data_IF_621576487925
#
_entry.id   IF_621576487925
#
_cell.length_a   1.000
_cell.length_b   1.000
_cell.length_c   1.000
_cell.angle_alpha   90.00
_cell.angle_beta   90.00
_cell.angle_gamma   90.00
#
_symmetry.space_group_name_H-M   'P 1'
#
loop_
_entity.id
_entity.type
_entity.pdbx_description
1 polymer ?
#
# COMPACT_ATOMS: atom_id res chain seq x y z
N UNK A 1 21.87 -47.35 -18.89
CA UNK A 1 20.47 -47.88 -18.96
C UNK A 1 20.12 -47.36 -17.53
N UNK A 2 18.65 -46.61 -16.98
CA UNK A 2 18.51 -46.12 -16.09
C UNK A 2 19.09 -44.27 -16.35
N UNK A 3 17.96 -43.30 -16.62
CA UNK A 3 16.94 -43.05 -16.61
C UNK A 3 16.58 -43.07 -15.00
N UNK A 4 16.20 -41.42 -14.41
CA UNK A 4 15.22 -40.66 -13.24
C UNK A 4 16.24 -39.01 -13.27
N UNK A 5 15.16 -38.39 -13.75
CA UNK A 5 13.68 -38.06 -13.48
C UNK A 5 13.87 -36.19 -13.70
N UNK A 6 12.90 -36.07 -14.80
CA UNK A 6 12.60 -34.97 -15.13
C UNK A 6 11.89 -34.44 -13.75
N UNK A 7 12.48 -33.13 -13.44
CA UNK A 7 11.61 -32.49 -12.46
C UNK A 7 10.17 -31.48 -13.11
N UNK A 8 9.29 -31.54 -12.36
CA UNK A 8 7.94 -30.75 -13.66
C UNK A 8 7.86 -29.40 -13.20
N UNK A 9 7.87 -28.99 -14.50
CA UNK A 9 7.83 -27.82 -14.89
C UNK A 9 6.61 -27.36 -14.07
N UNK A 10 6.73 -26.03 -13.53
CA UNK A 10 6.11 -25.42 -12.87
C UNK A 10 4.92 -24.76 -13.71
N UNK A 11 4.17 -25.55 -13.79
CA UNK A 11 2.32 -24.85 -15.00
C UNK A 11 2.80 -22.96 -14.46
N UNK A 12 3.06 -22.40 -15.28
CA UNK A 12 2.38 -20.90 -14.99
C UNK A 12 0.88 -21.27 -15.68
N UNK A 13 -0.48 -21.20 -14.41
CA UNK A 13 -1.62 -21.17 -14.73
C UNK A 13 -1.77 -19.82 -15.43
N UNK A 14 -1.43 -20.18 -16.65
CA UNK A 14 -1.89 -18.59 -17.85
C UNK A 14 -3.00 -18.41 -17.74
N UNK A 15 -4.15 -17.54 -17.03
CA UNK A 15 -5.19 -17.30 -16.73
C UNK A 15 -6.23 -17.16 -18.20
N UNK A 16 -7.51 -17.69 -18.88
CA UNK A 16 -7.73 -17.84 -19.61
C UNK A 16 -8.00 -16.44 -20.50
N UNK A 17 -7.81 -16.14 -22.05
CA UNK A 17 -8.05 -14.75 -22.63
C UNK A 17 -9.15 -13.82 -22.18
N UNK A 18 -10.47 -14.22 -21.99
CA UNK A 18 -11.88 -13.73 -21.41
C UNK A 18 -11.36 -13.47 -19.84
N UNK A 19 -10.84 -13.73 -18.95
CA UNK A 19 -10.71 -13.13 -17.81
C UNK A 19 -9.72 -12.32 -18.00
N UNK A 20 -8.77 -12.74 -18.53
CA UNK A 20 -7.52 -11.43 -19.15
C UNK A 20 -8.05 -9.85 -19.61
N UNK A 21 -9.06 -10.04 -20.48
CA UNK A 21 -9.76 -9.07 -21.13
C UNK A 21 -10.88 -8.48 -20.25
N UNK A 22 -11.62 -9.10 -19.26
CA UNK A 22 -12.45 -8.77 -18.55
C UNK A 22 -11.78 -8.00 -17.17
N UNK A 23 -10.54 -8.40 -16.56
CA UNK A 23 -10.26 -7.58 -15.66
C UNK A 23 -8.87 -6.68 -16.40
N UNK A 24 -8.57 -6.54 -17.71
CA UNK A 24 -8.30 -5.29 -18.01
C UNK A 24 -8.94 -4.14 -18.22
N UNK A 25 -10.41 -4.27 -18.47
CA UNK A 25 -11.97 -3.60 -18.88
C UNK A 25 -11.99 -2.54 -17.14
N UNK A 26 -11.87 -3.73 -16.20
CA UNK A 26 -12.16 -3.70 -15.24
C UNK A 26 -11.39 -2.27 -14.64
N UNK A 27 -9.86 -2.45 -15.03
CA UNK A 27 -8.88 -1.55 -14.29
C UNK A 27 -9.20 -0.16 -15.25
N UNK A 28 -9.15 -0.44 -16.56
CA UNK A 28 -9.20 0.54 -17.58
C UNK A 28 -10.96 1.74 -17.01
N UNK A 29 -11.95 0.63 -16.54
CA UNK A 29 -13.14 1.79 -16.38
C UNK A 29 -12.89 2.70 -14.82
N UNK A 30 -12.48 1.63 -13.90
CA UNK A 30 -11.55 2.63 -12.72
C UNK A 30 -10.93 3.58 -12.98
N UNK A 31 -9.69 3.13 -13.66
CA UNK A 31 -9.23 4.60 -14.08
C UNK A 31 -9.43 5.88 -15.00
N UNK A 32 -10.68 5.50 -16.22
CA UNK A 32 -11.16 6.72 -16.79
C UNK A 32 -12.69 7.01 -15.58
N UNK A 33 -13.07 6.66 -14.82
CA UNK A 33 -13.76 7.01 -13.78
C UNK A 33 -13.46 7.78 -12.67
N UNK A 34 -12.06 7.67 -12.55
CA UNK A 34 -11.16 8.60 -11.59
C UNK A 34 -10.58 9.70 -12.34
N UNK A 35 -11.09 9.45 -14.27
CA UNK A 35 -10.40 10.54 -14.65
C UNK A 35 -8.36 10.35 -15.14
N UNK A 36 -8.13 9.22 -14.90
CA UNK A 36 -7.14 8.81 -15.47
C UNK A 36 -6.44 7.95 -16.20
N UNK A 37 -5.51 7.75 -16.65
CA UNK A 37 -5.27 7.07 -17.47
C UNK A 37 -3.86 5.85 -17.20
N UNK A 38 -3.39 4.72 -17.96
CA UNK A 38 -1.97 3.91 -17.88
C UNK A 38 -1.08 4.58 -18.33
N UNK A 39 -0.36 4.90 -17.70
CA UNK A 39 1.10 6.44 -18.70
C UNK A 39 2.20 5.25 -18.49
N UNK A 40 2.17 4.25 -18.63
CA UNK A 40 3.34 2.97 -18.74
C UNK A 40 4.30 2.50 -17.69
N UNK A 41 5.07 1.76 -17.58
CA UNK A 41 5.41 1.10 -16.29
C UNK A 41 6.36 2.21 -15.31
N UNK A 42 5.88 1.90 -14.18
CA UNK A 42 6.77 3.14 -13.38
C UNK A 42 8.56 2.80 -13.20
N UNK A 43 9.04 4.18 -13.26
CA UNK A 43 10.67 3.84 -13.37
C UNK A 43 10.63 4.49 -11.96
N UNK A 44 12.04 3.54 -10.88
CA UNK A 44 12.01 4.09 -10.04
C UNK A 44 13.18 5.30 -9.85
N UNK A 45 13.10 6.26 -8.93
CA UNK A 45 14.24 7.03 -9.15
C UNK A 45 15.91 6.58 -8.53
N UNK A 46 16.13 6.32 -9.11
CA UNK A 46 17.70 5.54 -8.64
C UNK A 46 18.74 6.50 -7.93
N UNK A 47 18.28 8.14 -7.75
CA UNK A 47 19.58 8.77 -7.17
C UNK A 47 18.84 8.98 -5.74
N UNK A 48 17.04 9.22 -5.07
CA UNK A 48 16.53 9.33 -3.97
C UNK A 48 16.45 7.51 -3.81
N UNK A 49 16.03 6.60 -4.37
CA UNK A 49 16.49 5.30 -3.99
C UNK A 49 18.01 4.97 -3.33
N UNK A 50 19.08 5.25 -4.18
CA UNK A 50 20.53 5.15 -3.41
C UNK A 50 20.75 6.07 -2.41
N UNK A 51 19.96 7.23 -2.11
CA UNK A 51 19.80 8.19 -0.83
C UNK A 51 19.22 7.43 0.06
N UNK A 52 17.88 7.25 0.20
CA UNK A 52 16.82 6.67 1.26
C UNK A 52 17.63 5.12 1.62
N UNK A 53 18.28 4.97 0.65
CA UNK A 53 19.43 3.44 1.45
C UNK A 53 20.07 3.88 2.18
N UNK A 54 20.63 4.38 2.16
CA UNK A 54 22.44 5.15 2.77
C UNK A 54 21.42 6.26 4.02
N UNK A 55 20.13 6.39 4.05
CA UNK A 55 19.81 6.92 5.13
C UNK A 55 19.22 5.77 5.52
N UNK A 56 18.65 4.92 5.30
CA UNK A 56 18.27 3.72 5.76
C UNK A 56 19.14 2.90 6.86
N UNK A 57 20.34 3.27 5.99
CA UNK A 57 21.37 2.63 7.58
C UNK A 57 22.25 3.36 7.77
N UNK A 58 22.30 4.69 7.66
CA UNK A 58 22.50 5.58 8.98
C UNK A 58 21.62 5.93 10.43
N UNK A 59 20.30 5.47 9.82
CA UNK A 59 19.02 5.59 10.70
C UNK A 59 18.96 4.26 11.57
N UNK A 60 19.92 2.95 11.29
CA UNK A 60 20.11 1.74 12.59
C UNK A 60 18.96 1.32 11.84
N UNK A 61 18.44 1.41 10.70
CA UNK A 61 17.30 0.22 9.71
C UNK A 61 18.14 -0.92 9.72
N UNK A 62 17.94 -2.51 10.10
CA UNK A 62 18.39 -3.67 9.28
C UNK A 62 18.13 -3.27 8.36
N UNK A 63 19.48 -3.12 7.31
CA UNK A 63 19.29 -3.87 5.52
C UNK A 63 19.93 -4.77 5.25
N UNK A 64 20.46 -5.62 6.56
CA UNK A 64 21.27 -6.70 5.91
C UNK A 64 20.96 -8.08 6.86
N UNK A 65 20.78 -9.22 6.70
CA UNK A 65 20.64 -10.44 7.39
C UNK A 65 18.66 -10.56 7.76
N UNK A 66 18.68 -11.61 8.27
CA UNK A 66 17.25 -12.17 9.11
C UNK A 66 16.28 -10.98 9.21
N UNK A 67 16.44 -9.55 9.44
CA UNK A 67 15.77 -8.43 9.70
C UNK A 67 15.44 -7.67 8.76
N UNK A 68 16.20 -7.45 7.30
CA UNK A 68 16.95 -6.70 6.45
C UNK A 68 15.19 -6.13 6.36
N UNK A 69 15.14 -5.10 5.91
CA UNK A 69 13.99 -4.38 5.50
C UNK A 69 14.78 -3.54 3.28
N UNK A 70 15.83 -4.08 3.18
CA UNK A 70 16.51 -4.03 2.07
C UNK A 70 15.34 -4.40 0.90
N UNK A 71 14.73 -5.62 0.63
CA UNK A 71 13.75 -5.88 -0.26
C UNK A 71 12.45 -4.93 -0.62
N UNK A 72 12.31 -4.05 0.95
CA UNK A 72 10.76 -3.55 0.84
C UNK A 72 11.15 -1.88 -0.19
N UNK A 73 12.23 -1.51 0.40
CA UNK A 73 13.21 0.17 0.36
C UNK A 73 12.53 0.17 -1.14
N UNK A 74 13.00 0.36 -2.30
CA UNK A 74 12.48 0.16 -3.59
C UNK A 74 10.98 0.23 -3.79
N UNK A 75 9.90 -0.19 -2.77
CA UNK A 75 8.39 -0.40 -2.75
C UNK A 75 8.32 1.50 -2.19
N UNK A 76 8.56 1.41 -0.87
CA UNK A 76 8.56 2.84 -0.48
C UNK A 76 9.22 3.87 -1.01
N UNK A 77 10.24 3.83 -1.35
CA UNK A 77 10.59 5.10 -2.45
C UNK A 77 9.70 5.59 -3.39
N UNK A 78 9.22 4.47 -4.65
CA UNK A 78 8.42 4.44 -5.35
C UNK A 78 7.27 5.03 -5.06
N UNK A 79 6.61 4.65 -3.38
CA UNK A 79 5.32 5.10 -3.60
C UNK A 79 5.70 6.99 -2.55
N UNK A 80 7.01 6.94 -2.29
CA UNK A 80 6.84 8.13 -1.57
C UNK A 80 7.25 9.16 -2.58
N UNK A 81 7.92 8.94 -3.98
CA UNK A 81 8.63 9.78 -4.71
C UNK A 81 7.31 9.84 -6.13
N UNK A 82 6.19 9.10 -5.86
CA UNK A 82 5.05 9.42 -6.63
C UNK A 82 3.81 9.95 -6.27
N UNK A 83 3.73 9.38 -4.69
CA UNK A 83 2.44 10.05 -3.87
C UNK A 83 2.27 10.87 -3.09
N UNK A 84 3.73 11.20 -2.77
CA UNK A 84 4.11 12.38 -2.08
C UNK A 84 4.80 13.36 -2.17
N UNK A 85 5.41 13.97 -3.60
CA UNK A 85 5.89 15.14 -4.20
C UNK A 85 5.61 15.92 -3.68
N UNK A 86 3.97 16.65 -3.39
CA UNK A 86 3.70 17.52 -2.86
C UNK A 86 3.85 17.92 -2.06
N UNK A 87 4.14 17.18 -0.52
CA UNK A 87 4.91 17.67 0.44
C UNK A 87 6.01 18.27 0.26
N UNK A 88 5.64 19.52 0.80
CA UNK A 88 7.07 20.69 0.40
C UNK A 88 8.37 19.96 1.33
N UNK A 89 8.66 19.75 2.70
CA UNK A 89 9.21 19.53 3.72
C UNK A 89 10.39 17.65 3.10
N UNK A 90 11.08 17.96 2.64
CA UNK A 90 12.17 17.00 2.43
C UNK A 90 11.94 15.69 3.33
N UNK A 91 12.37 16.51 4.97
CA UNK A 91 12.24 15.69 5.73
C UNK A 91 11.42 14.59 6.05
N UNK A 92 9.93 14.97 6.01
CA UNK A 92 8.50 14.74 5.79
C UNK A 92 8.70 13.31 5.25
N UNK A 93 8.89 13.50 3.85
CA UNK A 93 8.82 12.87 2.96
C UNK A 93 10.04 11.65 2.62
N UNK A 94 11.36 11.94 3.65
CA UNK A 94 12.06 10.92 3.59
C UNK A 94 11.56 10.20 5.07
N UNK A 95 11.17 10.48 6.07
CA UNK A 95 10.64 10.01 7.01
C UNK A 95 9.25 8.86 6.70
N UNK A 96 8.75 9.42 6.20
CA UNK A 96 7.53 8.64 5.28
C UNK A 96 7.54 7.58 4.66
N UNK A 97 8.88 7.64 3.79
CA UNK A 97 9.12 6.59 2.78
C UNK A 97 10.04 5.49 3.70
N UNK A 98 10.86 5.91 4.56
CA UNK A 98 11.21 4.71 5.53
C UNK A 98 10.16 4.00 6.81
N UNK A 99 9.04 4.58 6.99
CA UNK A 99 8.29 4.34 7.46
C UNK A 99 6.93 3.29 6.98
N UNK A 100 6.87 3.38 5.54
CA UNK A 100 6.39 2.77 4.64
C UNK A 100 7.41 1.63 4.30
N UNK A 101 8.73 1.73 3.92
CA UNK A 101 9.42 0.48 4.10
C UNK A 101 9.56 -0.53 5.05
N UNK A 102 9.30 0.21 6.46
CA UNK A 102 9.61 -0.61 7.84
C UNK A 102 7.85 -0.77 7.75
N UNK A 103 7.03 -0.47 7.55
CA UNK A 103 5.76 -1.33 7.45
C UNK A 103 5.04 -2.18 6.63
N UNK A 104 5.69 -1.72 5.11
CA UNK A 104 5.81 -3.17 4.10
C UNK A 104 6.54 -4.27 4.12
N UNK A 105 7.51 -4.53 5.12
CA UNK A 105 8.40 -5.20 5.74
C UNK A 105 8.00 -6.26 6.54
N UNK A 106 7.01 -5.16 7.77
CA UNK A 106 6.28 -6.20 8.75
C UNK A 106 4.90 -6.81 8.04
N UNK A 107 4.33 -5.61 7.24
CA UNK A 107 3.35 -6.50 6.66
C UNK A 107 3.53 -7.99 6.05
N UNK A 108 4.62 -7.99 5.09
CA UNK A 108 5.05 -9.47 4.42
C UNK A 108 5.72 -10.20 4.98
N UNK A 109 5.85 -9.77 6.54
CA UNK A 109 5.94 -10.83 7.18
C UNK A 109 7.92 -11.18 6.85
N UNK A 110 8.52 -10.27 6.97
CA UNK A 110 10.16 -10.13 6.78
C UNK A 110 11.02 -11.74 6.51
N UNK A 111 11.19 -12.06 5.39
CA UNK A 111 11.96 -12.82 4.94
C UNK A 111 10.72 -14.60 5.31
N UNK A 112 9.74 -14.48 5.79
CA UNK A 112 9.12 -15.97 5.71
C UNK A 112 8.45 -16.12 7.24
N UNK A 113 9.01 -14.83 7.89
CA UNK A 113 8.63 -15.29 9.61
C UNK A 113 9.28 -14.23 10.36
N UNK A 114 8.40 -12.79 10.87
CA UNK A 114 8.75 -12.11 11.92
C UNK A 114 8.41 -13.53 12.83
N UNK A 115 9.47 -13.15 14.18
CA UNK A 115 8.95 -13.53 15.75
C UNK A 115 7.77 -12.69 15.72
N UNK A 116 6.51 -13.42 15.63
CA UNK A 116 5.50 -13.05 16.12
C UNK A 116 5.20 -12.36 17.41
N UNK A 117 6.09 -13.44 18.24
CA UNK A 117 6.26 -12.87 19.66
C UNK A 117 6.53 -11.57 20.22
N UNK A 118 7.83 -11.01 19.05
CA UNK A 118 7.80 -9.50 19.28
C UNK A 118 7.09 -8.64 19.35
N UNK A 119 6.25 -9.04 17.55
CA UNK A 119 5.35 -8.40 17.44
C UNK A 119 4.18 -7.91 18.49
N UNK A 120 4.01 -9.52 19.32
CA UNK A 120 2.51 -9.06 20.31
C UNK A 120 2.99 -8.14 21.46
N UNK A 121 4.53 -7.99 21.98
CA UNK A 121 4.88 -7.28 22.74
C UNK A 121 5.10 -5.40 22.27
N UNK A 122 4.73 -5.56 21.51
CA UNK A 122 5.39 -4.18 20.91
C UNK A 122 4.60 -3.23 21.43
N UNK A 123 3.62 -3.09 20.84
CA UNK A 123 2.33 -1.81 21.81
C UNK A 123 2.68 -1.65 23.23
N UNK A 124 2.59 -2.98 23.82
CA UNK A 124 2.78 -2.88 25.33
C UNK A 124 4.27 -2.41 25.86
N UNK A 125 5.19 -2.58 24.74
CA UNK A 125 6.84 -1.85 24.82
C UNK A 125 6.60 -0.14 24.53
N UNK A 126 6.27 -0.33 23.33
CA UNK A 126 6.08 1.08 23.21
C UNK A 126 5.52 1.88 24.28
N UNK A 127 4.27 1.63 24.82
CA UNK A 127 3.86 2.81 25.73
C UNK A 127 4.48 2.41 26.85
N UNK A 128 5.48 1.44 26.98
CA UNK A 128 5.85 1.29 29.20
C UNK A 128 7.32 1.57 28.69
N UNK A 129 7.60 2.74 27.41
CA UNK A 129 9.19 2.83 27.14
C UNK A 129 9.50 1.95 27.29
N UNK A 130 9.71 0.58 27.60
CA UNK A 130 10.70 -0.72 26.82
C UNK A 130 11.26 -0.64 25.91
N UNK A 131 12.85 -1.61 25.97
CA UNK A 131 13.28 -1.89 24.47
C UNK A 131 12.56 -2.82 23.80
N UNK A 132 12.30 -2.75 22.10
CA UNK A 132 11.90 -3.75 21.61
C UNK A 132 12.83 -5.61 21.50
N UNK A 133 11.94 -5.84 21.00
CA UNK A 133 12.73 -7.25 22.08
C UNK A 133 13.61 -7.73 20.22
N UNK A 134 13.50 -7.32 19.08
CA UNK A 134 14.22 -7.75 18.04
C UNK A 134 14.96 -6.03 17.10
N UNK A 135 15.62 -6.24 16.23
CA UNK A 135 16.14 -5.20 15.60
C UNK A 135 15.04 -4.38 14.74
N UNK A 136 14.48 -5.01 14.31
CA UNK A 136 13.44 -4.46 13.09
C UNK A 136 12.29 -3.89 13.65
N UNK A 137 11.65 -4.39 14.99
CA UNK A 137 10.44 -3.40 15.82
C UNK A 137 11.59 -2.52 16.91
N UNK A 138 12.84 -2.50 16.80
CA UNK A 138 13.55 -1.54 17.31
C UNK A 138 13.53 -0.35 16.47
N UNK A 139 13.47 -0.56 15.05
CA UNK A 139 13.34 0.75 14.37
C UNK A 139 11.89 1.09 14.26
N UNK A 140 11.23 0.39 13.93
CA UNK A 140 9.79 0.80 13.91
C UNK A 140 9.30 1.71 14.75
N UNK A 141 9.39 1.47 16.40
CA UNK A 141 9.05 1.97 17.60
C UNK A 141 10.33 3.37 17.26
N UNK A 142 11.64 3.73 17.08
CA UNK A 142 12.36 4.47 16.76
C UNK A 142 11.15 5.42 16.00
N UNK A 143 11.28 5.04 14.57
CA UNK A 143 10.07 6.01 13.84
C UNK A 143 8.95 6.25 13.93
N UNK A 144 7.79 5.24 14.96
CA UNK A 144 6.85 5.88 15.39
C UNK A 144 6.96 6.76 16.27
N UNK A 145 7.56 6.75 17.58
CA UNK A 145 7.72 8.21 18.16
C UNK A 145 7.85 9.83 17.68
N UNK A 146 8.61 9.44 15.69
CA UNK A 146 9.29 10.72 15.67
C UNK A 146 7.67 11.16 14.74
N UNK A 147 6.81 11.03 14.81
CA UNK A 147 5.61 11.64 14.12
C UNK A 147 5.27 12.71 15.00
N UNK A 148 5.76 13.05 15.70
CA UNK A 148 5.07 14.50 16.85
C UNK A 148 6.19 15.24 16.46
N UNK A 149 7.37 14.83 15.82
CA UNK A 149 8.35 15.89 15.09
C UNK A 149 7.86 16.44 14.00
N UNK A 150 6.82 15.50 13.07
CA UNK A 150 6.66 16.12 11.83
C UNK A 150 5.01 16.37 11.78
N UNK A 151 4.19 16.19 12.26
CA UNK A 151 3.11 16.73 12.53
C UNK A 151 2.08 17.17 13.91
N UNK A 152 1.26 17.81 13.74
CA UNK A 152 0.92 18.28 15.36
C UNK A 152 0.13 17.31 15.95
N UNK A 153 0.46 17.84 17.53
CA UNK A 153 -0.15 17.06 18.54
C UNK A 153 -1.38 15.82 18.38
N UNK A 154 -2.41 16.58 17.54
CA UNK A 154 -3.64 15.69 17.05
C UNK A 154 -3.02 14.43 16.37
N UNK A 155 -2.70 15.02 15.08
CA UNK A 155 -2.40 14.03 13.71
C UNK A 155 -1.12 13.45 14.02
N UNK A 156 -0.27 13.81 14.91
CA UNK A 156 0.57 12.77 15.38
C UNK A 156 0.28 11.52 16.08
N UNK A 157 -0.97 12.18 17.35
CA UNK A 157 -1.33 10.83 17.99
C UNK A 157 -2.41 9.86 17.08
N UNK A 158 -2.77 10.49 16.12
CA UNK A 158 -3.66 9.97 15.13
C UNK A 158 -3.24 8.72 14.53
N UNK A 159 -1.71 9.13 13.80
CA UNK A 159 -0.88 8.70 12.81
C UNK A 159 -0.22 7.42 14.23
N UNK A 160 -0.23 7.33 15.17
CA UNK A 160 0.24 6.29 16.47
C UNK A 160 -0.78 5.89 16.70
N UNK A 161 -1.67 6.22 16.97
CA UNK A 161 -2.92 4.94 17.38
C UNK A 161 -3.03 4.09 15.90
N UNK A 162 -3.20 4.94 14.94
CA UNK A 162 -3.40 4.03 13.76
C UNK A 162 -2.53 2.56 13.37
N UNK A 163 -0.93 3.13 13.79
CA UNK A 163 0.12 1.70 13.40
C UNK A 163 0.30 1.05 14.61
N UNK A 164 -0.56 1.68 15.95
CA UNK A 164 -0.66 0.72 17.57
C UNK A 164 -1.95 -0.30 16.77
N UNK A 165 -2.73 -0.20 16.43
CA UNK A 165 -3.68 -0.39 15.82
C UNK A 165 -3.68 -1.71 14.72
N UNK A 166 -2.47 -1.26 13.74
CA UNK A 166 -2.20 -2.11 12.61
C UNK A 166 -1.36 -3.49 13.06
N UNK A 167 -0.39 -3.25 14.08
CA UNK A 167 0.17 -3.99 14.86
C UNK A 167 -0.85 -4.94 15.56
N UNK A 168 -1.56 -4.19 16.28
CA UNK A 168 -3.11 -5.50 17.14
C UNK A 168 -3.34 -6.72 16.19
N UNK A 169 -3.82 -5.77 14.67
CA UNK A 169 -4.28 -6.81 13.49
C UNK A 169 -3.52 -7.61 13.12
N UNK A 170 -2.29 -8.04 13.24
CA UNK A 170 -1.35 -9.10 13.03
C UNK A 170 -1.59 -10.54 13.90
N UNK A 171 -2.15 -10.51 14.55
CA UNK A 171 -2.99 -11.45 15.07
C UNK A 171 -3.78 -12.72 14.82
N UNK A 172 -3.31 -13.63 14.07
CA UNK A 172 -4.37 -14.44 13.83
C UNK A 172 -5.74 -15.37 13.94
N UNK A 173 -6.30 -14.21 14.97
CA UNK A 173 -7.46 -14.84 15.50
C UNK A 173 -9.26 -14.59 14.90
N UNK A 174 -8.56 -13.35 14.32
CA UNK A 174 -9.65 -12.65 13.40
C UNK A 174 -9.98 -11.45 12.00
N UNK A 175 -9.72 -12.68 11.22
CA UNK A 175 -9.25 -12.38 9.78
C UNK A 175 -9.86 -10.71 9.35
N UNK A 176 -11.64 -11.03 9.17
CA UNK A 176 -12.55 -10.04 8.95
C UNK A 176 -12.36 -8.33 10.24
N UNK A 177 -12.07 -9.15 11.45
CA UNK A 177 -11.41 -7.85 12.25
C UNK A 177 -10.51 -6.76 12.06
N UNK A 178 -9.21 -8.13 11.64
CA UNK A 178 -8.17 -7.61 11.24
C UNK A 178 -8.43 -6.60 10.01
N UNK A 179 -9.02 -7.14 9.00
CA UNK A 179 -9.18 -5.99 7.66
C UNK A 179 -9.99 -4.53 8.38
N UNK A 180 -11.11 -4.53 9.39
CA UNK A 180 -11.40 -3.31 9.64
C UNK A 180 -10.30 -2.42 10.81
N UNK A 181 -9.73 -3.25 11.48
CA UNK A 181 -8.42 -2.65 11.71
C UNK A 181 -7.33 -2.17 11.01
N UNK A 182 -7.22 -2.61 9.92
CA UNK A 182 -6.17 -2.18 9.40
C UNK A 182 -5.76 -1.15 9.19
N UNK A 183 -4.95 -0.55 10.38
CA UNK A 183 -4.85 0.95 10.94
C UNK A 183 -3.71 1.85 9.89
N UNK A 184 -2.94 0.84 8.92
CA UNK A 184 -1.44 1.47 8.17
C UNK A 184 -2.30 2.41 7.11
N UNK A 185 -3.54 2.19 6.48
CA UNK A 185 -4.20 3.03 5.58
C UNK A 185 -4.54 4.30 6.48
N UNK A 186 -5.20 3.96 7.54
CA UNK A 186 -5.65 5.46 8.31
C UNK A 186 -4.02 6.46 8.29
N UNK A 187 -3.25 5.97 9.01
CA UNK A 187 -1.99 6.84 9.40
C UNK A 187 -1.12 7.09 7.98
N UNK A 188 -1.15 6.53 6.98
CA UNK A 188 -1.00 7.09 5.35
C UNK A 188 -2.02 8.18 5.14
N UNK A 189 -3.17 7.83 5.37
CA UNK A 189 -4.12 9.18 5.21
C UNK A 189 -3.63 10.26 5.48
N UNK A 190 -3.40 10.09 6.94
CA UNK A 190 -2.73 11.41 7.17
C UNK A 190 -1.77 12.00 7.18
N UNK A 191 -0.61 11.43 6.28
CA UNK A 191 0.21 11.60 6.24
C UNK A 191 0.11 12.24 4.57
N UNK A 192 -0.82 12.35 3.94
CA UNK A 192 -1.32 12.91 2.73
C UNK A 192 -1.23 14.76 2.78
N UNK A 193 -1.41 14.79 4.03
CA UNK A 193 -1.79 16.82 4.18
C UNK A 193 -0.54 16.99 4.81
N UNK A 194 -0.04 18.03 4.46
CA UNK A 194 0.91 18.96 4.19
C UNK A 194 0.79 19.38 6.18
N UNK A 195 2.27 19.26 6.81
CA UNK A 195 1.90 19.13 8.50
C UNK A 195 0.78 20.19 8.99
N UNK A 196 1.33 21.58 8.21
CA UNK A 196 0.71 22.96 8.68
C UNK A 196 -1.08 22.96 8.01
N UNK A 197 -1.41 22.14 7.32
CA UNK A 197 -2.38 22.02 6.95
C UNK A 197 -3.66 21.79 8.50
N UNK A 198 -4.72 22.82 8.39
CA UNK A 198 -5.62 22.53 10.09
C UNK A 198 -6.43 21.00 9.57
N UNK A 199 -6.60 20.07 10.33
CA UNK A 199 -7.35 18.98 10.02
C UNK A 199 -8.63 19.22 10.12
N UNK A 200 -8.92 19.91 10.31
CA UNK A 200 -10.42 20.11 10.10
C UNK A 200 -11.18 20.66 8.57
N UNK A 201 -9.77 21.01 7.98
CA UNK A 201 -10.21 20.93 6.27
C UNK A 201 -10.29 20.12 5.63
N UNK A 202 -9.60 18.91 6.30
CA UNK A 202 -9.74 17.67 5.99
C UNK A 202 -10.64 16.32 6.25
N UNK A 203 -10.97 16.55 7.65
CA UNK A 203 -10.74 15.71 8.26
C UNK A 203 -12.25 14.50 8.33
N UNK A 204 -13.55 15.41 7.58
CA UNK A 204 -14.57 14.86 7.08
C UNK A 204 -14.43 13.96 5.94
N UNK A 205 -13.35 14.08 5.10
CA UNK A 205 -13.12 13.43 3.87
C UNK A 205 -12.22 11.50 4.67
N UNK A 206 -11.73 11.79 5.69
CA UNK A 206 -11.26 10.52 6.44
C UNK A 206 -12.04 8.98 6.21
N UNK A 207 -13.49 8.63 6.23
CA UNK A 207 -13.82 7.52 5.74
C UNK A 207 -13.69 7.14 4.57
N UNK A 208 -14.01 8.23 4.13
CA UNK A 208 -13.58 8.04 2.07
C UNK A 208 -11.65 7.98 1.71
N UNK A 209 -11.52 8.57 2.43
CA UNK A 209 -9.73 8.30 2.32
C UNK A 209 -9.31 7.07 2.58
N UNK A 210 -9.97 6.67 3.38
CA UNK A 210 -8.94 5.18 4.12
C UNK A 210 -9.41 4.08 3.01
N UNK A 211 -10.91 4.59 2.82
CA UNK A 211 -11.46 3.52 1.45
C UNK A 211 -11.24 3.53 0.08
N UNK A 212 -10.36 4.91 0.20
CA UNK A 212 -9.33 4.95 -1.18
C UNK A 212 -8.58 3.88 -1.11
N UNK A 213 -7.35 4.54 -0.35
CA UNK A 213 -5.97 3.19 0.00
C UNK A 213 -6.71 2.15 0.02
N UNK A 214 -7.31 1.60 0.82
CA UNK A 214 -7.58 0.12 1.10
C UNK A 214 -8.23 -0.79 -0.10
N UNK A 215 -9.32 0.18 -1.14
CA UNK A 215 -9.74 -0.41 -2.32
C UNK A 215 -9.08 0.11 -3.50
N UNK A 216 -8.94 0.86 -3.58
CA UNK A 216 -7.58 1.34 -4.97
C UNK A 216 -6.43 -0.32 -4.69
N UNK A 217 -5.93 -0.22 -3.42
CA UNK A 217 -5.16 -1.90 -3.45
C UNK A 217 -5.72 -2.90 -3.71
N UNK A 218 -6.77 -3.28 -3.56
CA UNK A 218 -7.45 -4.08 -4.01
C UNK A 218 -8.10 -4.39 -5.62
N UNK A 219 -8.43 -3.31 -6.22
CA UNK A 219 -8.38 -2.87 -7.84
C UNK A 219 -7.09 -3.48 -8.11
N UNK A 220 -5.95 -2.64 -7.92
CA UNK A 220 -5.17 -2.66 -8.92
C UNK A 220 -3.99 -4.10 -8.45
N UNK A 221 -4.09 -4.24 -7.53
CA UNK A 221 -3.46 -5.52 -7.00
C UNK A 221 -4.33 -6.67 -7.50
N UNK A 222 -5.32 -6.77 -7.74
CA UNK A 222 -6.16 -7.30 -7.95
C UNK A 222 -5.55 -9.09 -9.11
N UNK A 223 -5.32 -8.22 -10.42
CA UNK A 223 -4.65 -9.03 -11.91
C UNK A 223 -3.27 -10.05 -10.98
N UNK A 224 -2.24 -9.43 -9.77
CA UNK A 224 -1.32 -10.19 -9.89
C UNK A 224 -1.69 -11.44 -8.69
N UNK A 225 -2.75 -11.03 -8.08
CA UNK A 225 -3.23 -12.16 -6.93
C UNK A 225 -4.39 -12.85 -7.50
N UNK A 226 -4.77 -12.81 -8.69
CA UNK A 226 -5.30 -14.00 -9.37
C UNK A 226 -4.79 -14.83 -9.79
N UNK A 227 -3.38 -14.41 -10.76
CA UNK A 227 -2.03 -14.89 -10.88
C UNK A 227 -1.78 -15.88 -10.02
N UNK A 228 -1.54 -15.58 -8.50
CA UNK A 228 -1.07 -16.03 -7.67
C UNK A 228 -2.26 -16.99 -6.94
N UNK A 229 -3.24 -17.12 -7.47
CA UNK A 229 -4.87 -18.05 -6.76
C UNK A 229 -4.68 -17.21 -5.03
N UNK A 230 -4.34 -16.75 -4.95
CA UNK A 230 -4.77 -16.06 -3.10
C UNK A 230 -6.33 -16.37 -3.31
N UNK A 231 -6.84 -17.04 -2.13
CA UNK A 231 -7.88 -17.14 -2.15
C UNK A 231 -8.17 -16.26 -0.67
N UNK A 232 -7.63 -15.37 -0.06
CA UNK A 232 -7.73 -14.78 1.71
C UNK A 232 -7.34 -13.08 1.15
N UNK A 233 -7.60 -12.81 -0.11
CA UNK A 233 -7.70 -11.52 -0.96
C UNK A 233 -9.29 -11.00 -0.57
N UNK A 234 -9.53 -9.74 -0.02
CA UNK A 234 -10.59 -9.16 -0.22
C UNK A 234 -11.70 -9.62 -0.92
N UNK A 235 -11.35 -9.49 -2.56
CA UNK A 235 -12.43 -9.41 -3.19
C UNK A 235 -12.79 -11.18 -3.67
N UNK A 236 -11.87 -12.10 -3.21
CA UNK A 236 -12.02 -13.47 -3.35
C UNK A 236 -12.86 -13.60 -1.61
N UNK A 237 -12.49 -13.16 -0.97
CA UNK A 237 -13.65 -13.20 0.50
C UNK A 237 -14.43 -12.91 0.27
N UNK A 238 -15.28 -11.90 -0.02
CA UNK A 238 -16.56 -11.15 -0.18
C UNK A 238 -17.10 -11.93 -1.24
N UNK A 239 -16.81 -12.64 -2.32
CA UNK A 239 -17.37 -13.40 -3.41
C UNK A 239 -17.73 -14.53 -2.98
N UNK A 240 -17.00 -14.75 -2.17
CA UNK A 240 -17.18 -16.80 -1.95
C UNK A 240 -18.13 -15.95 -0.22
N UNK A 241 -18.16 -15.09 0.36
CA UNK A 241 -19.24 -15.06 1.39
C UNK A 241 -20.82 -14.45 1.32
N UNK A 242 -20.92 -14.07 -0.16
CA UNK A 242 -22.03 -13.63 -1.18
C UNK A 242 -22.50 -14.36 -1.97
N UNK A 243 -21.77 -15.54 -2.01
CA UNK A 243 -21.66 -16.38 -3.90
C UNK A 243 -21.65 -15.92 -5.03
N UNK A 244 -21.18 -14.35 -5.29
CA UNK A 244 -20.90 -13.94 -6.57
C UNK A 244 -19.53 -14.36 -7.15
N UNK A 245 -19.39 -13.90 -8.43
CA UNK A 245 -18.22 -13.97 -8.92
C UNK A 245 -16.66 -12.86 -8.81
N UNK A 246 -16.32 -13.08 -8.31
CA UNK A 246 -15.00 -12.49 -7.97
C UNK A 246 -14.96 -11.08 -9.31
N UNK A 247 -15.51 -11.41 -10.28
CA UNK A 247 -15.34 -10.10 -10.94
C UNK A 247 -16.72 -9.06 -10.73
N UNK A 248 -17.85 -9.98 -10.65
CA UNK A 248 -18.52 -9.18 -9.74
C UNK A 248 -18.68 -8.44 -8.88
N UNK A 249 -17.65 -8.58 -7.26
CA UNK A 249 -16.94 -8.31 -6.50
C UNK A 249 -16.21 -6.95 -6.87
N UNK A 250 -15.22 -7.71 -7.84
CA UNK A 250 -14.10 -6.10 -8.57
C UNK A 250 -15.29 -4.87 -8.95
N UNK A 251 -16.52 -5.41 -9.47
CA UNK A 251 -16.90 -4.57 -10.57
C UNK A 251 -17.90 -3.19 -8.89
N UNK A 252 -18.01 -4.11 -8.08
CA UNK A 252 -18.87 -3.25 -6.66
C UNK A 252 -17.59 -2.67 -5.81
N UNK A 253 -16.84 -2.90 -6.15
CA UNK A 253 -15.42 -2.37 -5.75
C UNK A 253 -15.04 -1.08 -6.46
N UNK A 254 -14.76 -1.06 -7.26
CA UNK A 254 -14.84 -0.31 -8.53
C UNK A 254 -15.90 0.71 -8.29
N UNK A 255 -17.51 0.51 -8.04
CA UNK A 255 -17.88 1.98 -8.15
C UNK A 255 -17.97 2.42 -6.98
N UNK A 256 -17.78 1.73 -5.69
CA UNK A 256 -17.81 2.18 -4.63
C UNK A 256 -16.42 3.33 -4.30
N UNK A 257 -15.23 2.87 -4.82
CA UNK A 257 -14.00 3.19 -5.18
C UNK A 257 -14.03 4.78 -5.81
N UNK A 258 -14.93 5.00 -7.02
CA UNK A 258 -15.05 5.92 -7.96
C UNK A 258 -16.16 6.49 -7.12
N UNK A 259 -16.74 6.34 -6.34
CA UNK A 259 -18.08 7.02 -5.54
C UNK A 259 -17.34 7.84 -4.35
N UNK A 260 -16.48 7.16 -4.01
CA UNK A 260 -15.23 7.26 -2.72
C UNK A 260 -14.79 8.46 -3.11
N UNK A 261 -14.20 8.69 -4.27
CA UNK A 261 -12.90 9.23 -4.53
C UNK A 261 -13.63 10.78 -5.09
N UNK A 262 -15.05 10.68 -5.86
CA UNK A 262 -15.87 11.93 -6.17
C UNK A 262 -16.52 12.40 -4.57
N UNK A 263 -16.57 11.85 -3.74
CA UNK A 263 -17.08 12.49 -2.71
C UNK A 263 -16.31 13.44 -1.95
N UNK A 264 -14.69 12.55 -1.91
CA UNK A 264 -13.73 13.73 -1.76
C UNK A 264 -13.09 14.65 -2.19
N UNK A 265 -13.30 15.09 -3.74
CA UNK A 265 -13.13 15.53 -4.49
C UNK A 265 -14.21 16.76 -4.08
N UNK A 266 -15.76 16.38 -3.85
CA UNK A 266 -16.96 17.79 -3.90
C UNK A 266 -16.54 18.39 -2.22
N UNK A 267 -15.66 17.51 -1.11
CA UNK A 267 -15.99 17.64 0.32
C UNK A 267 -14.71 18.66 0.51
N UNK A 268 -13.75 18.40 0.19
CA UNK A 268 -12.73 19.63 -0.42
C UNK A 268 -12.60 20.53 -0.97
N UNK A 269 -13.40 20.75 -2.17
CA UNK A 269 -13.92 21.67 -2.98
C UNK A 269 -13.38 22.88 -2.54
N UNK A 270 -13.96 23.20 -0.80
CA UNK A 270 -13.89 24.49 -0.44
C UNK A 270 -12.28 24.59 0.05
N UNK A 271 -11.26 24.04 -0.08
CA UNK A 271 -10.25 23.68 0.97
C UNK A 271 -8.83 23.31 0.18
N UNK A 272 -8.62 24.86 -1.32
CA UNK A 272 -7.60 24.56 -2.24
C UNK A 272 -6.43 23.42 -2.02
N UNK A 273 -5.93 23.72 -0.63
CA UNK A 273 -5.01 23.26 -0.36
C UNK A 273 -5.12 21.25 0.06
N UNK A 274 -5.79 21.22 0.78
CA UNK A 274 -6.62 19.86 0.49
C UNK A 274 -6.92 19.07 -0.26
N UNK A 275 -7.47 19.97 -1.20
CA UNK A 275 -7.67 19.34 -2.02
C UNK A 275 -6.66 19.47 -3.58
N UNK A 276 -6.07 19.96 -3.50
CA UNK A 276 -4.86 19.36 -4.53
C UNK A 276 -3.51 18.52 -3.90
N UNK A 277 -3.49 18.94 -2.50
CA UNK A 277 -2.58 17.53 -1.95
C UNK A 277 -3.03 16.27 -2.74
N UNK A 278 -4.78 16.53 -1.86
CA UNK A 278 -4.89 14.48 -1.49
C UNK A 278 -5.00 14.01 -4.18
N UNK A 279 -5.36 15.32 -4.23
CA UNK A 279 -5.13 15.06 -6.32
C UNK A 279 -3.86 14.77 -6.48
N UNK A 280 -2.77 15.59 -6.01
CA UNK A 280 -1.46 14.65 -6.30
C UNK A 280 -1.15 13.77 -5.81
N UNK A 281 -1.56 13.42 -4.47
CA UNK A 281 -1.47 12.08 -3.86
C UNK A 281 -2.32 10.68 -4.66
N UNK A 282 -3.09 10.83 -4.90
CA UNK A 282 -4.27 9.98 -5.69
C UNK A 282 -3.71 9.86 -6.70
N UNK A 283 -3.05 11.07 -7.91
CA UNK A 283 -2.14 10.96 -8.86
C UNK A 283 -0.94 9.50 -9.32
N UNK A 284 -0.43 10.51 -7.72
CA UNK A 284 0.70 9.58 -8.02
C UNK A 284 0.73 8.05 -7.01
N UNK A 285 0.07 7.87 -5.92
CA UNK A 285 -0.79 6.57 -5.68
C UNK A 285 -1.23 5.45 -6.65
N UNK A 286 -1.92 6.18 -7.98
CA UNK A 286 -1.97 5.34 -9.08
C UNK A 286 -0.73 4.90 -9.77
N UNK A 287 0.09 5.78 -9.83
CA UNK A 287 1.31 5.31 -10.84
C UNK A 287 2.28 4.89 -9.93
N UNK A 288 2.08 4.61 -8.41
CA UNK A 288 2.81 3.62 -7.96
C UNK A 288 2.29 2.45 -8.37
N UNK A 289 1.25 1.50 -8.37
CA UNK A 289 0.78 0.52 -8.85
C UNK A 289 0.98 0.39 -10.37
N UNK A 290 1.69 1.20 -11.14
CA UNK A 290 2.53 0.44 -12.49
C UNK A 290 3.88 0.23 -12.22
N UNK A 291 4.52 0.06 -11.12
CA UNK A 291 5.46 -0.60 -10.48
C UNK A 291 5.23 -2.27 -11.19
N UNK A 292 6.66 -2.54 -11.68
CA UNK A 292 6.13 -4.41 -12.32
C UNK A 292 5.69 -5.20 -10.77
N UNK A 293 6.27 -5.14 -9.80
CA UNK A 293 5.23 -5.78 -8.73
C UNK A 293 3.88 -5.95 -9.07
N UNK A 294 2.81 -5.22 -9.57
CA UNK A 294 1.59 -5.40 -9.57
C UNK A 294 0.94 -5.74 -11.10
N UNK A 295 2.40 -5.88 -12.15
CA UNK A 295 2.18 -6.90 -13.07
C UNK A 295 1.45 -6.42 -14.50
N UNK A 296 0.70 -4.79 -13.74
CA UNK A 296 -0.25 -4.06 -14.82
C UNK A 296 0.01 -3.97 -16.23
N UNK A 297 1.48 -3.73 -16.44
CA UNK A 297 1.52 -3.77 -17.43
C UNK A 297 1.44 -4.74 -18.93
N UNK A 298 1.16 -6.20 -18.63
CA UNK A 298 1.17 -6.93 -19.06
C UNK A 298 -0.38 -7.23 -19.76
N UNK A 299 -1.45 -6.89 -18.79
CA UNK A 299 -2.81 -6.81 -19.74
C UNK A 299 -3.26 -5.25 -20.01
N UNK A 300 -2.13 -4.24 -19.39
CA UNK A 300 -2.75 -2.77 -20.29
C UNK A 300 -2.25 -2.45 -21.77
N UNK A 301 -1.12 -2.80 -21.59
CA UNK A 301 -0.51 -3.18 -23.24
C UNK A 301 -0.48 -3.79 -24.06
N UNK A 302 -1.39 -4.85 -24.09
CA UNK A 302 -1.47 -5.87 -24.91
C UNK A 302 -2.71 -5.00 -26.08
N UNK A 303 -2.94 -2.93 -25.95
CA UNK A 303 -3.36 -2.79 -26.97
C UNK A 303 -2.79 -2.28 -28.26
N UNK A 304 -1.91 -2.74 -28.42
CA UNK A 304 -1.29 -2.57 -29.71
C UNK A 304 -0.87 -3.93 -30.33
N UNK A 305 -1.17 -5.16 -29.89
CA UNK A 305 -1.10 -5.96 -31.21
C UNK A 305 -2.23 -6.48 -31.96
N UNK A 306 -3.06 -5.81 -31.93
CA UNK A 306 -4.88 -6.38 -32.31
C UNK A 306 -4.76 -5.18 -33.89
N UNK A 307 -3.94 -4.62 -33.78
CA UNK A 307 -4.03 -3.09 -34.92
C UNK A 307 -3.22 -3.56 -36.07
N UNK A 308 -2.74 -4.48 -36.20
CA UNK A 308 -1.81 -5.19 -37.52
C UNK A 308 -2.34 -6.46 -37.31
N UNK A 309 -3.06 -6.97 -38.01
CA UNK A 309 -3.36 -7.77 -38.63
C UNK A 309 -4.25 -7.90 -39.96
#
# INVERSE_FOLDING_TARGET
>A
MSRIEDSPQVSTSTLDENVLASIRQANTDFLQRCGLEYTGLLRLDEALYSEYYQEAINRGIPMEGRYSFSPYIAAGVAITTNAFEHLPDREVRMWICLLITITIGIDDNLGGGLDMVQLYHFNKRFISHQPQGDPAMKAFDAFLREASRHYSPLVSNLITTSILDFISTKTPLFADYCRLLSGFPTSVVFMIFPPMLPVQEYIQSMPDLVSIMNLTNDILSYYKEELEGDPTTYVARLAASRGLTKLDVLHEVIDKTAQAHHNILESLKAHPDAYHAYVSFFHGYIQYYFAPRYKLHEIMTMSDRTSKE
#
